data_IF_849359746252
#
_entry.id   IF_849359746252
#
_cell.length_a   1.000
_cell.length_b   1.000
_cell.length_c   1.000
_cell.angle_alpha   90.00
_cell.angle_beta   90.00
_cell.angle_gamma   90.00
#
_symmetry.space_group_name_H-M   'P 1'
#
loop_
_entity.id
_entity.type
_entity.pdbx_description
1 polymer ?
#
# COMPACT_ATOMS: atom_id res chain seq x y z
N UNK A 1 -32.78 54.85 -47.69
CA UNK A 1 -32.90 55.38 -46.52
C UNK A 1 -33.25 54.28 -45.76
N UNK A 2 -32.45 54.18 -44.20
CA UNK A 2 -33.15 52.85 -43.04
C UNK A 2 -32.22 51.48 -43.47
N UNK A 3 -31.27 51.31 -43.59
CA UNK A 3 -30.85 50.54 -41.75
C UNK A 3 -30.68 49.28 -41.58
N UNK A 4 -30.20 48.04 -42.01
CA UNK A 4 -30.19 47.28 -41.59
C UNK A 4 -29.14 47.38 -40.46
N UNK A 5 -29.51 46.83 -39.74
CA UNK A 5 -28.73 46.82 -38.07
C UNK A 5 -28.02 45.23 -38.11
N UNK A 6 -27.00 44.56 -38.18
CA UNK A 6 -25.99 43.33 -38.15
C UNK A 6 -25.45 43.78 -36.68
N UNK A 7 -25.95 42.52 -35.63
CA UNK A 7 -26.25 42.56 -34.41
C UNK A 7 -24.52 41.54 -34.63
N UNK A 8 -23.16 41.62 -34.51
CA UNK A 8 -22.21 41.31 -34.38
C UNK A 8 -21.89 40.80 -33.26
N UNK A 9 -22.38 39.74 -32.13
CA UNK A 9 -22.21 39.37 -30.79
C UNK A 9 -20.60 39.04 -30.74
N UNK A 10 -19.75 40.03 -30.06
CA UNK A 10 -18.85 39.54 -29.91
C UNK A 10 -18.75 38.83 -28.62
N UNK A 11 -18.64 37.54 -28.31
CA UNK A 11 -18.11 37.08 -27.44
C UNK A 11 -17.09 37.27 -26.89
N UNK A 12 -17.09 38.24 -25.73
CA UNK A 12 -15.81 39.05 -25.25
C UNK A 12 -15.51 37.84 -24.49
N UNK A 13 -13.61 36.97 -24.96
CA UNK A 13 -12.93 35.79 -24.46
C UNK A 13 -13.01 36.67 -23.09
N UNK A 14 -13.12 36.77 -22.30
CA UNK A 14 -12.87 36.75 -20.75
C UNK A 14 -11.78 35.75 -19.71
N UNK A 15 -10.39 35.79 -20.79
CA UNK A 15 -9.20 35.00 -20.37
C UNK A 15 -9.27 35.84 -19.29
N UNK A 16 -9.63 34.76 -17.99
CA UNK A 16 -9.55 35.24 -16.64
C UNK A 16 -8.04 34.90 -16.27
N UNK A 17 -7.40 36.30 -16.67
CA UNK A 17 -6.08 36.55 -15.68
C UNK A 17 -6.11 36.16 -14.38
N UNK A 18 -5.48 35.01 -14.04
CA UNK A 18 -5.80 34.71 -12.48
C UNK A 18 -4.44 35.45 -12.07
N UNK A 19 -4.94 36.51 -11.31
CA UNK A 19 -4.11 37.70 -10.81
C UNK A 19 -3.01 37.27 -10.20
N UNK A 20 -1.89 38.52 -10.69
CA UNK A 20 -0.49 37.60 -10.31
C UNK A 20 -0.24 37.37 -8.77
N UNK A 21 -1.42 37.65 -7.41
CA UNK A 21 -1.39 37.37 -6.38
C UNK A 21 -1.84 36.04 -6.28
N UNK A 22 -2.90 34.91 -7.01
CA UNK A 22 -2.98 34.25 -6.74
C UNK A 22 -1.96 32.84 -7.30
N UNK A 23 -1.42 33.97 -7.99
CA UNK A 23 -0.08 32.75 -8.38
C UNK A 23 1.38 33.02 -7.09
N UNK A 24 1.31 33.86 -6.85
CA UNK A 24 2.00 33.97 -5.64
C UNK A 24 1.73 33.13 -3.78
N UNK A 25 0.55 33.48 -3.53
CA UNK A 25 -0.31 32.63 -2.55
C UNK A 25 -0.27 31.34 -3.21
N UNK A 26 -0.29 30.71 -4.20
CA UNK A 26 -0.26 29.23 -4.41
C UNK A 26 1.38 28.69 -4.53
N UNK A 27 2.46 29.57 -4.93
CA UNK A 27 3.80 29.22 -4.73
C UNK A 27 4.13 29.45 -3.39
N UNK A 28 3.58 30.58 -2.44
CA UNK A 28 3.80 30.49 -0.91
C UNK A 28 3.26 29.30 0.14
N UNK A 29 2.27 28.69 -0.66
CA UNK A 29 1.54 27.54 0.22
C UNK A 29 2.05 26.09 -0.27
N UNK A 30 2.59 25.98 -1.52
CA UNK A 30 3.64 25.07 -2.31
C UNK A 30 4.86 24.94 -1.31
N UNK A 31 5.75 26.30 -0.71
CA UNK A 31 6.56 26.08 -0.36
C UNK A 31 6.34 25.64 1.07
N UNK A 32 5.03 26.12 1.62
CA UNK A 32 4.77 25.81 3.12
C UNK A 32 4.89 24.20 3.51
N UNK A 33 4.11 23.81 2.07
CA UNK A 33 3.69 22.37 2.22
C UNK A 33 5.59 21.32 2.26
N UNK A 34 6.27 22.00 1.10
CA UNK A 34 7.40 21.33 1.30
C UNK A 34 8.54 21.56 2.06
N UNK A 35 8.27 22.53 2.92
CA UNK A 35 9.22 23.16 4.13
C UNK A 35 8.98 22.07 5.49
N UNK A 36 7.29 21.95 5.26
CA UNK A 36 6.50 21.42 6.52
C UNK A 36 6.95 19.61 6.18
N UNK A 37 6.92 19.20 4.95
CA UNK A 37 6.78 18.34 4.77
C UNK A 37 8.62 17.29 4.96
N UNK A 38 9.87 18.01 4.28
CA UNK A 38 11.42 18.32 4.64
C UNK A 38 11.42 18.11 6.28
N UNK A 39 10.62 19.19 6.85
CA UNK A 39 11.19 19.12 8.18
C UNK A 39 10.47 18.31 8.83
N UNK A 40 8.87 17.59 8.85
CA UNK A 40 8.93 16.44 9.26
C UNK A 40 9.58 15.08 9.42
N UNK A 41 10.00 14.95 8.04
CA UNK A 41 10.79 13.85 7.53
C UNK A 41 12.14 14.22 8.19
N UNK A 42 12.87 15.12 8.77
CA UNK A 42 14.05 14.78 9.64
C UNK A 42 13.21 14.83 10.96
N UNK A 43 12.72 15.36 11.46
CA UNK A 43 12.41 14.75 13.14
C UNK A 43 11.55 13.38 13.31
N UNK A 44 11.23 12.84 12.13
CA UNK A 44 10.74 11.86 12.21
C UNK A 44 11.89 11.05 12.31
N UNK A 45 12.78 10.91 11.53
CA UNK A 45 14.20 10.44 11.34
C UNK A 45 14.85 10.87 12.75
N UNK A 46 14.89 11.55 13.31
CA UNK A 46 15.84 11.94 14.65
C UNK A 46 14.89 11.67 16.05
N UNK A 47 13.46 11.26 16.00
CA UNK A 47 13.15 11.16 17.25
C UNK A 47 12.83 9.22 16.92
N UNK A 48 13.37 8.58 15.54
CA UNK A 48 12.81 7.03 15.55
C UNK A 48 14.72 6.97 16.34
N UNK A 49 15.82 7.48 15.67
CA UNK A 49 17.09 7.42 16.46
C UNK A 49 17.19 7.47 17.79
N UNK A 50 16.54 8.56 18.35
CA UNK A 50 16.63 8.59 20.29
C UNK A 50 15.21 7.74 20.84
N UNK A 51 14.67 6.60 19.96
CA UNK A 51 13.55 5.78 20.56
C UNK A 51 14.85 4.24 20.37
N UNK A 52 15.47 4.43 19.46
CA UNK A 52 16.13 2.70 19.53
C UNK A 52 17.44 3.39 20.41
N UNK A 53 17.73 4.56 20.88
CA UNK A 53 19.44 4.23 21.71
C UNK A 53 19.32 3.59 22.21
N UNK A 54 18.38 3.45 23.57
CA UNK A 54 18.75 2.41 24.73
C UNK A 54 19.24 1.15 23.87
N UNK A 55 18.18 0.40 22.75
CA UNK A 55 18.73 -0.66 22.65
C UNK A 55 19.61 -0.51 22.14
N UNK A 56 20.15 0.27 21.27
CA UNK A 56 21.15 0.15 20.64
C UNK A 56 22.74 -0.05 21.45
N UNK A 57 22.57 0.62 21.68
CA UNK A 57 23.90 0.62 23.57
C UNK A 57 23.58 -0.22 23.89
N UNK A 58 22.49 -1.30 24.54
CA UNK A 58 22.56 -2.46 24.81
C UNK A 58 22.91 -3.68 24.10
N UNK A 59 22.89 -3.35 22.76
CA UNK A 59 23.17 -4.50 21.57
C UNK A 59 24.60 -4.39 21.42
N UNK A 60 25.25 -3.28 21.28
CA UNK A 60 26.88 -2.80 21.39
C UNK A 60 27.19 -3.68 22.11
N UNK A 61 27.00 -3.68 23.59
CA UNK A 61 27.42 -3.76 25.18
C UNK A 61 27.54 -5.44 24.51
N UNK A 62 26.51 -6.47 24.07
CA UNK A 62 26.18 -7.71 24.41
C UNK A 62 26.18 -8.32 23.30
N UNK A 63 26.49 -7.71 21.74
CA UNK A 63 26.94 -8.50 20.31
C UNK A 63 25.17 -8.31 19.87
N UNK A 64 25.64 -8.59 18.92
CA UNK A 64 24.46 -8.51 17.55
C UNK A 64 23.73 -10.05 18.09
N UNK A 65 21.99 -9.97 17.86
CA UNK A 65 21.10 -10.88 17.70
C UNK A 65 20.67 -11.11 16.60
N UNK A 66 20.41 -12.77 16.66
CA UNK A 66 19.96 -13.17 15.43
C UNK A 66 18.45 -13.39 15.80
N UNK A 67 18.18 -13.26 14.48
CA UNK A 67 16.05 -13.25 15.11
C UNK A 67 15.44 -13.99 13.99
N UNK A 68 14.78 -14.97 14.01
CA UNK A 68 13.71 -15.68 12.90
C UNK A 68 12.91 -14.91 12.52
N UNK A 69 12.10 -14.08 11.82
CA UNK A 69 11.23 -13.38 11.66
C UNK A 69 9.77 -14.42 11.40
N UNK A 70 8.84 -14.36 11.12
CA UNK A 70 7.87 -15.03 10.94
C UNK A 70 6.84 -14.26 9.95
N UNK A 71 6.46 -14.91 8.98
CA UNK A 71 5.37 -14.19 7.61
C UNK A 71 4.29 -13.40 8.61
N UNK A 72 3.57 -13.67 9.46
CA UNK A 72 2.94 -12.95 10.26
C UNK A 72 3.59 -11.30 10.60
N UNK A 73 4.75 -11.18 11.49
CA UNK A 73 5.18 -9.89 11.57
C UNK A 73 5.80 -9.23 10.12
N UNK A 74 5.93 -9.95 9.41
CA UNK A 74 6.42 -9.51 8.02
C UNK A 74 4.85 -8.94 7.27
N UNK A 75 4.18 -9.69 7.22
CA UNK A 75 2.48 -8.87 6.73
C UNK A 75 2.42 -7.67 7.42
N UNK A 76 2.35 -7.55 9.12
CA UNK A 76 2.82 -6.44 9.68
C UNK A 76 3.51 -5.63 10.22
N UNK A 77 4.82 -5.87 8.92
CA UNK A 77 5.67 -4.71 8.85
C UNK A 77 5.21 -3.40 7.32
N UNK A 78 3.83 -3.70 7.02
CA UNK A 78 3.62 -2.76 5.96
C UNK A 78 2.58 -1.66 7.00
N UNK A 79 2.91 -0.41 7.36
CA UNK A 79 2.66 0.39 8.36
C UNK A 79 1.82 1.09 7.92
N UNK A 80 1.64 1.79 6.38
CA UNK A 80 1.33 2.73 5.54
C UNK A 80 0.65 1.66 4.17
N UNK A 81 -0.34 2.17 3.68
CA UNK A 81 -1.11 1.80 2.54
C UNK A 81 -1.51 3.09 1.86
N UNK A 82 -1.80 2.94 0.00
CA UNK A 82 -1.80 4.08 -0.54
C UNK A 82 -3.50 3.86 -0.46
N UNK A 83 -3.96 5.09 -0.25
CA UNK A 83 -5.28 5.35 -0.50
C UNK A 83 -5.79 6.49 -2.09
N UNK A 84 -7.14 6.17 -1.99
CA UNK A 84 -7.28 7.43 -2.93
C UNK A 84 -8.55 8.67 -2.16
N UNK A 85 -8.03 9.50 -2.42
CA UNK A 85 -8.78 10.28 -1.60
C UNK A 85 -9.59 11.63 -3.30
N UNK A 86 -11.01 10.98 -2.95
CA UNK A 86 -11.81 11.80 -3.85
C UNK A 86 -11.98 13.24 -3.33
N UNK A 87 -11.68 13.86 -4.58
CA UNK A 87 -12.08 15.44 -4.57
C UNK A 87 -13.50 15.83 -5.26
N UNK A 88 -14.20 15.34 -5.22
CA UNK A 88 -15.62 15.35 -6.02
C UNK A 88 -15.75 14.86 -7.39
N UNK A 89 -16.54 14.90 -8.15
CA UNK A 89 -17.56 14.78 -9.46
C UNK A 89 -17.29 16.04 -10.16
N UNK A 90 -16.13 15.76 -11.34
CA UNK A 90 -15.61 16.34 -12.54
C UNK A 90 -16.78 15.96 -14.01
N UNK A 91 -16.89 16.99 -14.67
CA UNK A 91 -17.47 16.50 -16.18
C UNK A 91 -16.82 16.32 -17.00
N UNK A 92 -16.23 15.17 -17.66
CA UNK A 92 -15.24 14.84 -18.42
C UNK A 92 -15.80 15.31 -19.53
N UNK A 93 -15.16 15.77 -20.49
CA UNK A 93 -15.60 16.88 -22.18
C UNK A 93 -17.24 17.59 -21.79
N UNK A 94 -17.20 17.83 -20.69
CA UNK A 94 -18.52 18.62 -20.33
C UNK A 94 -19.99 17.55 -20.13
N UNK A 95 -19.79 16.04 -20.26
CA UNK A 95 -20.54 15.35 -20.34
C UNK A 95 -20.38 14.21 -19.51
N UNK A 96 -19.60 13.62 -19.15
CA UNK A 96 -18.81 12.35 -18.31
C UNK A 96 -19.03 12.58 -17.11
N UNK A 97 -19.65 12.81 -16.13
CA UNK A 97 -19.16 13.03 -14.50
C UNK A 97 -17.94 11.43 -14.23
N UNK A 98 -17.09 12.22 -13.76
CA UNK A 98 -15.40 11.43 -13.12
C UNK A 98 -15.33 11.51 -12.29
N UNK A 99 -15.52 10.64 -11.21
CA UNK A 99 -14.24 10.99 -9.74
C UNK A 99 -13.07 11.53 -10.00
N UNK A 100 -12.86 12.81 -9.41
CA UNK A 100 -11.45 13.17 -9.62
C UNK A 100 -11.25 13.01 -8.25
N UNK A 101 -9.53 12.96 -7.94
CA UNK A 101 -8.80 12.40 -6.96
C UNK A 101 -7.55 12.59 -7.18
N UNK A 102 -6.82 12.03 -6.39
CA UNK A 102 -5.47 11.41 -6.15
C UNK A 102 -4.89 10.49 -5.19
N UNK A 103 -3.80 9.61 -5.05
CA UNK A 103 -3.56 8.69 -4.35
C UNK A 103 -2.54 9.10 -3.77
N UNK A 104 -2.65 8.92 -2.26
CA UNK A 104 -2.26 9.65 -1.08
C UNK A 104 -2.10 8.17 -0.14
N UNK A 105 -0.69 8.70 0.67
CA UNK A 105 -0.30 7.38 1.57
C UNK A 105 -0.68 7.72 2.59
N UNK A 106 -1.74 6.58 3.45
CA UNK A 106 -1.94 7.04 4.71
C UNK A 106 -1.41 5.90 5.88
N UNK A 107 -1.16 5.92 6.79
CA UNK A 107 -1.06 4.66 8.01
C UNK A 107 -2.59 4.11 7.72
N UNK A 108 -2.24 2.58 8.39
CA UNK A 108 -3.00 1.20 8.78
C UNK A 108 -3.70 1.29 10.03
N UNK A 109 -3.32 1.74 10.81
CA UNK A 109 -3.59 2.07 12.18
C UNK A 109 -3.75 3.19 12.72
N UNK A 110 -4.98 4.23 13.02
CA UNK A 110 -4.97 5.22 13.53
C UNK A 110 -4.24 5.83 14.36
N UNK A 111 -3.07 7.10 14.69
CA UNK A 111 -2.68 7.06 15.84
C UNK A 111 -3.07 6.68 17.40
N UNK A 112 -4.00 6.60 17.84
CA UNK A 112 -4.89 6.60 19.10
C UNK A 112 -5.39 5.29 19.17
N UNK A 113 -4.95 4.34 18.10
CA UNK A 113 -5.87 2.86 18.22
C UNK A 113 -5.15 1.90 19.60
N UNK A 114 -6.36 1.81 19.97
CA UNK A 114 -5.43 1.00 21.32
C UNK A 114 -6.11 -1.01 21.06
N UNK A 115 -5.65 -1.26 19.72
CA UNK A 115 -5.45 -1.94 18.76
C UNK A 115 -4.47 -3.05 19.10
N UNK A 116 -4.52 -4.36 19.76
CA UNK A 116 -3.09 -5.03 19.87
C UNK A 116 -2.29 -5.24 19.22
N UNK A 117 -2.89 -5.43 18.01
CA UNK A 117 -2.31 -5.38 17.33
C UNK A 117 -1.19 -4.29 16.78
N UNK A 118 -1.35 -3.27 16.69
CA UNK A 118 -1.48 -1.51 16.57
C UNK A 118 -0.01 -2.01 17.60
N UNK A 119 -0.05 -2.02 18.98
CA UNK A 119 0.78 -2.03 19.97
C UNK A 119 2.05 -2.79 19.21
N UNK A 120 2.03 -4.02 18.69
CA UNK A 120 3.30 -4.84 18.17
C UNK A 120 3.67 -3.95 17.16
N UNK A 121 3.23 -3.40 16.56
CA UNK A 121 3.46 -2.72 15.19
C UNK A 121 4.15 -1.76 15.48
N UNK A 122 3.99 -0.63 16.30
CA UNK A 122 4.96 0.38 17.06
C UNK A 122 6.32 -0.01 17.42
N UNK A 123 6.54 -1.35 17.38
CA UNK A 123 7.95 -2.33 17.50
C UNK A 123 9.01 -2.79 17.03
N UNK A 124 7.85 -2.84 15.69
CA UNK A 124 8.31 -3.34 14.56
C UNK A 124 9.31 -2.25 13.62
N UNK A 125 8.94 -1.00 14.08
CA UNK A 125 9.80 -0.06 13.63
C UNK A 125 10.85 0.12 13.48
N UNK A 126 10.92 -0.26 15.06
CA UNK A 126 12.26 0.49 15.69
C UNK A 126 13.51 -1.37 15.88
N UNK A 127 12.73 -2.38 15.51
CA UNK A 127 13.39 -3.48 15.55
C UNK A 127 14.20 -3.19 13.75
N UNK A 128 13.56 -2.96 13.32
CA UNK A 128 13.83 -3.08 11.79
C UNK A 128 15.04 -2.02 11.23
N UNK A 129 14.66 -0.51 12.28
CA UNK A 129 15.76 -0.45 11.93
C UNK A 129 17.11 -0.21 12.66
N UNK A 130 16.95 -1.18 13.87
CA UNK A 130 17.74 -2.00 14.13
C UNK A 130 18.72 -3.12 13.15
N UNK A 131 17.89 -3.29 12.80
CA UNK A 131 18.44 -4.61 11.47
C UNK A 131 19.02 -3.71 10.47
N UNK A 132 18.81 -2.58 10.09
CA UNK A 132 19.40 -1.94 9.12
C UNK A 132 20.64 -1.44 9.18
N UNK A 133 20.73 -0.75 10.70
CA UNK A 133 22.39 -1.08 11.44
C UNK A 133 23.16 -2.00 11.79
N UNK A 134 22.70 -3.33 11.41
CA UNK A 134 23.51 -4.55 11.77
C UNK A 134 23.51 -5.03 13.03
N UNK A 135 22.14 -3.93 14.33
CA UNK A 135 22.27 -4.76 15.32
C UNK A 135 21.49 -5.79 15.48
N UNK A 136 20.57 -5.83 14.81
CA UNK A 136 19.61 -7.38 14.92
C UNK A 136 19.39 -7.92 13.55
N UNK A 137 20.10 -9.03 13.67
CA UNK A 137 20.18 -10.36 11.72
C UNK A 137 18.86 -10.52 11.99
N UNK A 138 17.75 -10.38 10.86
CA UNK A 138 16.33 -10.89 10.50
C UNK A 138 16.55 -11.54 9.65
N UNK A 139 16.47 -12.83 9.75
CA UNK A 139 16.61 -14.24 9.14
C UNK A 139 15.66 -15.09 8.69
N UNK A 140 15.48 -15.68 8.49
CA UNK A 140 14.17 -16.42 7.41
C UNK A 140 14.21 -17.65 7.42
N UNK A 141 13.60 -18.68 7.01
CA UNK A 141 13.99 -20.08 6.89
C UNK A 141 13.44 -20.89 5.66
N UNK A 142 13.99 -21.99 4.94
CA UNK A 142 13.42 -22.33 4.00
C UNK A 142 11.92 -22.75 3.88
N UNK A 143 11.19 -22.82 4.96
CA UNK A 143 9.88 -23.29 4.89
C UNK A 143 8.77 -21.87 5.31
N UNK A 144 9.47 -21.16 5.41
CA UNK A 144 8.94 -19.29 5.67
C UNK A 144 9.03 -18.99 4.29
N UNK A 145 9.92 -19.46 3.89
CA UNK A 145 10.47 -18.78 2.27
C UNK A 145 8.89 -19.26 1.29
N UNK A 146 9.10 -20.89 1.45
CA UNK A 146 8.08 -21.56 0.71
C UNK A 146 6.38 -21.08 1.28
N UNK A 147 6.51 -20.95 2.42
CA UNK A 147 5.36 -20.23 2.68
C UNK A 147 4.85 -18.57 2.03
N UNK A 148 6.06 -18.10 1.75
CA UNK A 148 5.85 -16.15 1.24
C UNK A 148 5.76 -16.46 -0.15
N UNK A 149 6.09 -17.69 -1.07
CA UNK A 149 6.32 -17.86 -2.15
C UNK A 149 4.68 -18.36 -2.68
N UNK A 150 3.91 -18.75 -1.80
CA UNK A 150 2.62 -19.39 -1.97
C UNK A 150 1.54 -18.21 -1.71
N UNK A 151 2.10 -17.16 -1.13
CA UNK A 151 0.93 -16.36 -0.91
C UNK A 151 1.33 -14.86 -1.29
N UNK A 152 -0.11 -14.12 -1.84
CA UNK A 152 -0.15 -12.70 -2.56
C UNK A 152 1.54 -11.43 -2.13
N UNK A 153 2.28 -11.42 -3.16
CA UNK A 153 3.53 -10.79 -2.93
C UNK A 153 3.12 -9.56 -2.25
N UNK A 154 2.38 -8.82 -2.70
CA UNK A 154 1.63 -7.68 -1.84
C UNK A 154 1.07 -8.04 -0.09
N UNK A 155 0.70 -9.21 0.33
CA UNK A 155 0.67 -9.01 1.59
C UNK A 155 2.23 -9.07 2.43
N UNK A 156 3.50 -9.03 1.71
CA UNK A 156 4.51 -8.77 2.29
C UNK A 156 5.59 -7.61 1.72
N UNK A 157 5.25 -7.18 0.69
CA UNK A 157 5.42 -5.68 0.25
C UNK A 157 4.57 -4.52 -0.09
N UNK A 158 3.41 -4.74 0.20
CA UNK A 158 2.23 -3.91 -0.23
C UNK A 158 1.56 -3.98 -1.56
N UNK A 159 0.51 -3.37 -1.79
CA UNK A 159 0.10 -3.27 -3.20
C UNK A 159 0.31 -2.08 -3.71
N UNK A 160 -0.26 -0.90 -3.05
CA UNK A 160 0.15 0.21 -3.78
C UNK A 160 1.34 0.49 -3.93
N UNK A 161 1.67 1.38 -4.75
CA UNK A 161 3.31 2.04 -5.21
C UNK A 161 3.73 3.08 -4.09
N UNK A 162 2.88 2.98 -3.14
CA UNK A 162 3.58 4.11 -2.09
C UNK A 162 3.31 3.46 -0.73
N UNK A 163 3.02 2.08 -0.81
CA UNK A 163 2.71 1.87 0.83
C UNK A 163 4.36 1.60 1.07
N UNK A 164 3.67 1.93 2.72
CA UNK A 164 5.43 2.02 3.59
C UNK A 164 5.59 0.47 4.42
N UNK A 165 6.24 -0.43 4.31
CA UNK A 165 7.19 -1.54 4.74
C UNK A 165 8.10 -1.05 5.54
N UNK A 166 8.28 -1.27 6.93
CA UNK A 166 9.37 -0.84 7.52
C UNK A 166 11.06 -1.90 7.27
N UNK A 167 10.31 -2.85 6.99
CA UNK A 167 11.57 -4.17 6.23
C UNK A 167 11.97 -3.90 4.79
N UNK A 168 11.45 -2.99 4.70
CA UNK A 168 11.89 -2.58 3.16
C UNK A 168 13.63 -2.13 2.94
N UNK A 169 14.31 -2.99 2.22
CA UNK A 169 15.75 -2.64 1.66
C UNK A 169 16.52 -3.75 3.00
N UNK A 170 16.12 -4.67 3.68
CA UNK A 170 16.50 -5.65 5.34
C UNK A 170 16.82 -6.63 4.19
N UNK A 171 18.18 -7.85 3.75
CA UNK A 171 18.11 -8.39 3.79
C UNK A 171 18.05 -9.81 4.49
N UNK A 172 16.96 -10.49 3.97
CA UNK A 172 16.59 -11.64 5.09
C UNK A 172 17.41 -13.24 5.18
N UNK A 173 18.11 -13.54 4.71
CA UNK A 173 19.17 -14.95 4.86
C UNK A 173 18.22 -15.73 4.90
N UNK A 174 18.32 -16.94 4.57
CA UNK A 174 17.50 -17.86 5.40
C UNK A 174 18.49 -18.91 5.92
N UNK A 175 18.21 -19.72 7.08
CA UNK A 175 19.60 -20.30 8.02
C UNK A 175 19.59 -21.53 7.66
N UNK A 176 18.48 -22.41 6.97
CA UNK A 176 18.88 -23.59 6.64
C UNK A 176 18.16 -24.21 5.00
N UNK A 177 18.38 -22.97 4.02
CA UNK A 177 18.62 -23.15 2.29
C UNK A 177 17.00 -22.53 2.13
N UNK A 178 17.20 -23.21 0.97
CA UNK A 178 15.91 -22.88 0.12
C UNK A 178 14.87 -24.25 -0.17
N UNK A 179 13.45 -23.91 -0.61
CA UNK A 179 12.65 -25.25 -0.74
C UNK A 179 12.43 -24.70 -2.11
N UNK A 180 12.35 -25.94 -3.38
CA UNK A 180 11.70 -24.77 -4.29
C UNK A 180 10.61 -26.17 -4.98
N UNK A 181 9.69 -26.13 -4.34
CA UNK A 181 8.75 -27.25 -5.05
C UNK A 181 7.56 -26.93 -6.02
N UNK A 182 7.99 -26.69 -7.26
CA UNK A 182 7.21 -26.60 -8.36
C UNK A 182 5.68 -27.11 -8.29
N UNK A 183 5.55 -28.30 -8.03
CA UNK A 183 4.20 -29.13 -7.87
C UNK A 183 3.69 -29.07 -6.39
N UNK A 184 2.24 -28.55 -6.18
CA UNK A 184 1.76 -28.65 -4.80
C UNK A 184 2.70 -29.10 -3.63
N UNK A 185 3.64 -27.25 -3.77
CA UNK A 185 4.11 -27.16 -2.89
C UNK A 185 3.73 -27.13 -1.15
N UNK A 186 2.20 -27.28 -0.90
CA UNK A 186 2.01 -27.21 0.45
C UNK A 186 1.78 -28.40 0.39
N UNK A 187 1.51 -29.58 -0.10
CA UNK A 187 1.84 -31.01 0.02
C UNK A 187 2.89 -31.40 0.28
N UNK A 188 4.29 -30.67 -0.40
CA UNK A 188 5.66 -31.43 -0.28
C UNK A 188 6.51 -31.04 1.16
N UNK A 189 5.18 -30.06 1.34
CA UNK A 189 6.47 -29.20 2.33
C UNK A 189 5.37 -30.07 3.68
N UNK A 190 4.27 -30.25 3.97
CA UNK A 190 3.34 -31.02 4.88
C UNK A 190 3.84 -32.61 4.88
N UNK A 191 4.49 -33.41 3.88
CA UNK A 191 5.07 -34.74 3.71
C UNK A 191 6.65 -34.36 4.31
N UNK A 192 7.60 -33.43 4.22
CA UNK A 192 8.79 -33.57 4.61
C UNK A 192 8.34 -33.10 6.21
N UNK A 193 7.54 -32.66 6.87
CA UNK A 193 7.38 -32.04 8.67
C UNK A 193 6.74 -33.35 9.14
N UNK A 194 5.62 -34.51 8.07
CA UNK A 194 5.32 -35.80 8.37
C UNK A 194 6.57 -36.41 8.89
N UNK A 195 7.54 -36.65 7.94
CA UNK A 195 8.37 -37.66 8.07
C UNK A 195 9.71 -36.78 9.39
N UNK A 196 9.53 -36.13 9.64
CA UNK A 196 10.60 -35.79 10.75
C UNK A 196 10.39 -35.81 12.10
N UNK A 197 11.80 -36.51 12.70
CA UNK A 197 11.41 -37.15 14.03
C UNK A 197 12.40 -36.21 14.95
N UNK A 198 12.61 -35.47 14.37
CA UNK A 198 13.79 -34.83 14.86
C UNK A 198 13.17 -34.08 16.24
N UNK A 199 14.29 -34.03 17.12
CA UNK A 199 13.81 -33.28 18.94
C UNK A 199 13.96 -31.37 18.15
N UNK A 200 13.38 -30.36 18.76
CA UNK A 200 12.45 -30.98 19.67
C UNK A 200 10.97 -30.67 18.65
N UNK A 201 11.04 -31.20 17.43
CA UNK A 201 9.72 -30.62 16.78
C UNK A 201 8.77 -31.68 16.66
N UNK A 202 9.15 -32.90 16.80
CA UNK A 202 8.18 -34.45 17.48
C UNK A 202 7.16 -33.79 18.71
N UNK A 203 7.69 -33.05 19.69
CA UNK A 203 7.37 -33.27 21.50
C UNK A 203 6.63 -31.68 21.20
N UNK A 204 7.29 -30.94 20.63
CA UNK A 204 6.60 -29.51 20.01
C UNK A 204 5.28 -29.65 19.28
N UNK A 205 5.01 -30.59 18.50
CA UNK A 205 4.04 -30.96 16.90
C UNK A 205 2.60 -31.93 17.87
N UNK A 206 3.25 -32.36 19.23
CA UNK A 206 2.59 -33.45 19.93
C UNK A 206 1.58 -32.39 20.82
N UNK A 207 2.64 -31.16 21.46
CA UNK A 207 2.06 -30.19 22.45
C UNK A 207 1.19 -29.50 22.16
N UNK A 208 1.28 -28.66 21.00
CA UNK A 208 0.76 -27.31 20.42
C UNK A 208 -0.19 -28.23 19.52
N UNK A 209 -1.52 -27.12 18.84
CA UNK A 209 -2.62 -27.53 18.16
C UNK A 209 -2.10 -28.37 16.72
N UNK A 210 -2.60 -29.39 16.35
CA UNK A 210 -2.44 -29.88 15.14
C UNK A 210 -2.55 -28.65 14.06
N UNK A 211 -3.24 -27.69 13.73
CA UNK A 211 -2.96 -27.01 12.64
C UNK A 211 -1.89 -25.85 13.16
N UNK A 212 -0.79 -26.12 14.20
CA UNK A 212 -0.01 -25.51 14.28
C UNK A 212 1.84 -26.24 14.20
N UNK A 213 1.49 -27.70 13.51
CA UNK A 213 2.46 -28.08 12.83
C UNK A 213 3.85 -27.47 12.04
N UNK A 214 3.34 -26.52 11.67
CA UNK A 214 4.14 -25.27 11.09
C UNK A 214 5.15 -24.71 11.56
N UNK A 215 4.19 -24.15 12.72
CA UNK A 215 4.95 -23.11 13.41
C UNK A 215 5.67 -24.04 14.78
N UNK A 216 5.37 -25.28 14.77
CA UNK A 216 6.25 -26.23 15.50
C UNK A 216 7.86 -26.31 15.18
N UNK A 217 7.45 -26.49 13.53
CA UNK A 217 8.50 -26.12 13.22
C UNK A 217 9.44 -25.17 12.67
N UNK A 218 9.09 -24.01 12.68
CA UNK A 218 9.46 -22.55 13.04
C UNK A 218 10.52 -22.73 14.05
N UNK A 219 9.69 -22.92 15.19
CA UNK A 219 10.51 -22.89 16.53
C UNK A 219 11.48 -23.88 16.72
N UNK A 220 11.31 -25.25 15.95
CA UNK A 220 12.40 -25.86 16.12
C UNK A 220 13.69 -25.50 15.32
N UNK A 221 13.14 -25.10 13.97
CA UNK A 221 14.06 -24.52 13.46
C UNK A 221 15.10 -23.34 13.96
N UNK A 222 14.42 -22.44 14.83
CA UNK A 222 15.01 -20.86 15.37
C UNK A 222 16.11 -22.35 16.78
N UNK A 223 15.79 -22.73 17.09
CA UNK A 223 16.53 -23.54 18.06
C UNK A 223 17.94 -24.16 17.57
N UNK A 224 17.67 -24.87 16.54
CA UNK A 224 18.42 -25.71 16.05
C UNK A 224 19.73 -25.07 15.73
N UNK A 225 19.19 -23.90 14.88
CA UNK A 225 20.28 -22.54 14.42
C UNK A 225 20.66 -21.66 15.86
N UNK A 226 20.28 -21.87 16.71
CA UNK A 226 20.53 -21.30 18.19
C UNK A 226 20.34 -19.32 17.75
N UNK A 227 19.02 -19.30 17.24
CA UNK A 227 18.90 -18.52 17.06
C UNK A 227 18.09 -17.31 18.40
N UNK A 228 18.34 -15.72 19.21
CA UNK A 228 17.79 -15.48 19.73
C UNK A 228 16.12 -15.89 19.97
N UNK A 229 15.52 -15.67 19.37
CA UNK A 229 14.24 -15.83 19.35
C UNK A 229 13.50 -16.36 17.68
N UNK A 230 12.19 -16.65 18.02
CA UNK A 230 11.50 -16.44 16.35
C UNK A 230 10.43 -15.32 16.75
N UNK A 231 10.39 -14.49 16.01
CA UNK A 231 9.59 -13.71 16.18
C UNK A 231 8.33 -13.84 15.19
N UNK A 232 7.29 -13.58 16.11
CA UNK A 232 5.95 -13.72 15.60
C UNK A 232 4.77 -12.52 16.08
N UNK A 233 3.81 -12.45 15.39
CA UNK A 233 2.38 -11.60 15.40
C UNK A 233 1.17 -11.95 15.84
N UNK A 234 1.39 -13.81 15.79
CA UNK A 234 0.05 -14.77 16.04
C UNK A 234 0.07 -14.64 17.86
N UNK A 235 -1.01 -13.90 18.20
CA UNK A 235 -1.37 -14.02 19.65
C UNK A 235 -1.71 -15.53 20.19
N UNK A 236 -2.61 -16.88 19.38
CA UNK A 236 -2.91 -17.86 19.71
C UNK A 236 -2.10 -18.13 19.26
N UNK A 237 -1.12 -18.47 18.59
CA UNK A 237 0.45 -19.09 18.80
C UNK A 237 1.24 -18.84 19.71
N UNK A 238 1.24 -17.64 20.32
CA UNK A 238 2.36 -17.52 21.01
C UNK A 238 1.21 -18.06 22.80
N UNK A 239 0.06 -17.68 22.85
CA UNK A 239 -0.77 -18.31 24.21
C UNK A 239 -0.79 -19.32 24.53
N UNK A 240 -0.37 -20.39 23.39
CA UNK A 240 -0.52 -22.14 22.89
C UNK A 240 0.97 -22.07 23.74
N UNK A 241 1.53 -21.35 22.89
CA UNK A 241 3.35 -21.77 23.34
C UNK A 241 3.67 -21.50 24.80
N UNK A 242 2.96 -20.39 25.73
CA UNK A 242 3.20 -20.43 26.78
C UNK A 242 2.12 -21.47 27.65
N UNK A 243 1.25 -21.44 27.55
CA UNK A 243 0.79 -22.63 27.68
C UNK A 243 0.88 -23.96 27.58
N UNK A 244 1.73 -24.58 26.56
CA UNK A 244 2.74 -25.55 26.47
C UNK A 244 3.76 -25.86 27.26
N UNK A 245 4.86 -24.68 27.47
CA UNK A 245 5.80 -24.56 28.01
C UNK A 245 5.44 -24.81 29.87
N UNK A 246 4.40 -24.23 30.35
CA UNK A 246 4.54 -24.71 31.57
C UNK A 246 3.86 -26.49 31.91
N UNK A 247 4.34 -27.15 31.02
CA UNK A 247 3.94 -29.16 30.94
C UNK A 247 5.47 -29.20 31.22
N UNK A 248 5.56 -30.13 31.90
CA UNK A 248 6.65 -31.09 32.10
C UNK A 248 7.31 -32.17 30.85
N UNK A 249 6.36 -32.07 30.02
CA UNK A 249 6.86 -32.70 28.81
C UNK A 249 7.56 -31.65 28.14
N UNK A 250 7.42 -30.68 28.03
CA UNK A 250 8.14 -29.35 26.85
C UNK A 250 9.01 -29.30 26.91
N UNK A 251 10.17 -29.74 25.84
CA UNK A 251 11.59 -29.44 25.47
C UNK A 251 12.11 -28.69 26.06
N UNK A 252 13.35 -28.66 26.73
CA UNK A 252 14.48 -27.75 26.73
C UNK A 252 14.65 -26.87 25.50
N UNK A 253 14.55 -25.99 25.16
CA UNK A 253 14.55 -24.84 23.93
C UNK A 253 15.17 -23.51 24.49
N UNK A 254 16.35 -23.65 23.53
CA UNK A 254 17.79 -22.09 23.64
C UNK A 254 16.91 -20.59 23.19
N UNK A 255 15.72 -21.20 22.48
CA UNK A 255 15.08 -19.96 21.51
C UNK A 255 13.81 -19.88 22.14
N UNK A 256 14.06 -18.46 22.33
CA UNK A 256 12.25 -17.70 22.94
C UNK A 256 11.43 -17.84 21.46
N UNK A 257 9.72 -17.80 21.95
CA UNK A 257 8.66 -17.11 20.68
C UNK A 257 8.19 -16.10 21.36
N UNK A 258 8.80 -14.75 21.08
CA UNK A 258 8.52 -13.44 21.30
C UNK A 258 7.45 -12.73 20.23
N UNK A 259 6.47 -11.99 21.35
CA UNK A 259 5.54 -11.12 20.50
C UNK A 259 7.55 -10.01 20.27
N UNK A 260 6.74 -8.78 19.63
CA UNK A 260 7.62 -7.43 19.25
C UNK A 260 7.82 -7.03 20.25
N UNK A 261 6.76 -6.50 21.44
CA UNK A 261 6.84 -6.09 22.61
C UNK A 261 7.79 -6.65 23.72
N UNK A 262 7.78 -7.79 23.48
CA UNK A 262 7.97 -9.02 24.55
C UNK A 262 9.78 -8.97 23.84
N UNK A 263 10.55 -9.12 22.63
CA UNK A 263 11.30 -8.68 21.97
C UNK A 263 12.12 -7.14 22.53
N UNK A 264 11.27 -6.29 21.85
CA UNK A 264 11.59 -4.98 22.58
C UNK A 264 11.46 -4.45 24.27
N UNK A 265 11.16 -5.38 24.71
CA UNK A 265 11.42 -5.12 26.17
C UNK A 265 12.40 -6.18 26.54
N UNK A 266 13.16 -7.24 26.36
CA UNK A 266 14.58 -7.82 26.64
C UNK A 266 15.74 -7.59 25.83
N UNK A 267 15.33 -6.30 25.04
CA UNK A 267 16.24 -5.27 24.46
C UNK A 267 16.45 -3.98 24.64
N UNK A 268 15.68 -3.72 25.66
CA UNK A 268 15.20 -1.99 25.98
C UNK A 268 14.91 -1.16 24.62
N UNK A 269 14.00 -1.41 23.64
CA UNK A 269 13.14 -1.15 22.91
C UNK A 269 12.12 -0.17 23.18
N UNK A 270 11.88 1.28 23.01
CA UNK A 270 10.83 2.05 22.97
C UNK A 270 9.88 1.55 21.90
N UNK A 271 8.44 1.76 21.57
CA UNK A 271 7.65 1.97 21.07
C UNK A 271 7.85 3.04 20.01
N UNK A 272 7.38 3.14 19.09
CA UNK A 272 7.62 4.00 17.53
C UNK A 272 6.37 3.98 17.34
N UNK A 273 5.67 5.30 17.49
CA UNK A 273 4.04 5.68 16.64
C UNK A 273 4.25 5.95 15.13
N UNK A 274 3.45 4.64 14.34
CA UNK A 274 3.43 4.91 12.77
C UNK A 274 3.50 5.99 12.01
N UNK A 275 2.91 6.68 12.81
CA UNK A 275 2.52 8.18 12.11
C UNK A 275 4.12 8.97 11.96
N UNK A 276 4.80 8.23 13.14
CA UNK A 276 6.05 9.60 12.96
C UNK A 276 6.66 9.17 11.96
N UNK A 277 6.68 7.64 11.11
CA UNK A 277 7.21 7.21 10.02
C UNK A 277 6.34 7.35 8.50
N UNK A 278 5.05 8.72 9.24
CA UNK A 278 4.64 8.44 7.19
C UNK A 278 5.56 9.27 6.17
N UNK A 279 6.39 10.24 6.74
CA UNK A 279 6.95 11.15 5.89
C UNK A 279 8.11 10.32 5.47
N UNK A 280 8.68 9.07 6.16
CA UNK A 280 9.49 8.23 5.49
C UNK A 280 9.75 8.03 4.00
N UNK A 281 10.62 8.17 3.33
CA UNK A 281 11.00 7.59 1.25
C UNK A 281 9.80 8.21 0.80
N UNK A 282 8.36 9.02 1.51
CA UNK A 282 7.48 9.45 0.35
C UNK A 282 8.32 10.54 -0.01
N UNK A 283 7.76 10.04 -1.63
CA UNK A 283 8.21 11.31 -2.63
C UNK A 283 6.42 11.85 -3.15
N UNK A 284 5.31 11.35 -2.60
CA UNK A 284 4.23 12.31 -2.96
C UNK A 284 2.91 12.54 -1.66
N UNK A 285 2.25 12.76 -1.65
CA UNK A 285 1.03 13.13 -0.54
C UNK A 285 0.99 12.31 0.47
N UNK A 286 1.03 12.46 1.83
CA UNK A 286 1.06 12.26 3.17
C UNK A 286 -0.31 12.51 4.24
N UNK A 287 -1.19 11.49 4.28
CA UNK A 287 -2.16 12.01 5.31
C UNK A 287 -1.95 11.49 6.67
N UNK A 288 -0.66 11.30 7.59
CA UNK A 288 -0.91 10.55 8.45
C UNK A 288 -1.90 10.91 10.10
N UNK A 289 -2.81 11.98 9.18
CA UNK A 289 -4.14 12.39 10.22
C UNK A 289 -5.07 11.27 10.18
N UNK A 290 -5.49 10.36 8.83
CA UNK A 290 -6.02 9.80 8.27
C UNK A 290 -5.83 8.14 8.83
N UNK A 291 -6.12 6.98 8.47
CA UNK A 291 -5.64 5.88 8.82
C UNK A 291 -6.97 4.76 7.81
N UNK A 292 -6.52 3.47 7.33
CA UNK A 292 -7.47 2.81 6.88
C UNK A 292 -8.61 2.10 7.17
N UNK A 293 -9.72 1.65 6.58
CA UNK A 293 -10.42 1.42 7.61
C UNK A 293 -10.80 0.62 8.26
N UNK A 294 -10.93 0.58 9.78
CA UNK A 294 -11.18 -0.39 10.74
C UNK A 294 -9.99 -0.47 11.42
N UNK A 295 -9.15 0.42 11.17
CA UNK A 295 -7.05 0.04 11.76
C UNK A 295 -6.86 -1.29 11.36
N UNK A 296 -6.87 -1.92 9.68
CA UNK A 296 -6.64 -2.97 9.36
C UNK A 296 -6.20 -2.74 7.73
N UNK A 297 -5.07 -3.73 7.46
CA UNK A 297 -4.84 -3.43 5.92
C UNK A 297 -5.78 -3.92 5.12
N UNK A 298 -5.69 -3.53 3.57
CA UNK A 298 -6.83 -3.57 2.90
C UNK A 298 -6.50 -5.19 2.19
N UNK A 299 -7.81 -5.95 1.87
CA UNK A 299 -7.36 -7.16 1.58
C UNK A 299 -6.77 -7.20 -0.12
N UNK A 300 -6.38 -8.11 -0.84
CA UNK A 300 -5.68 -8.41 -1.58
C UNK A 300 -6.68 -8.14 -3.27
N UNK A 301 -8.14 -8.07 -2.59
CA UNK A 301 -9.11 -8.37 -3.86
C UNK A 301 -9.69 -7.17 -4.14
N UNK A 302 -9.03 -5.89 -3.74
CA UNK A 302 -9.91 -4.75 -3.68
C UNK A 302 -8.31 -3.41 -4.15
N UNK A 303 -8.55 -3.67 -5.13
CA UNK A 303 -7.09 -2.92 -5.64
C UNK A 303 -7.85 -1.35 -5.51
N UNK A 304 -6.77 -0.41 -4.80
CA UNK A 304 -7.21 0.46 -4.19
C UNK A 304 -8.02 0.59 -3.36
N UNK A 305 -8.28 0.96 -1.60
CA UNK A 305 -9.12 1.49 -1.01
C UNK A 305 -9.64 2.56 -1.50
N UNK A 306 -11.26 2.40 -2.02
CA UNK A 306 -12.34 3.34 -2.73
C UNK A 306 -12.58 4.14 -1.17
N UNK A 307 -12.03 5.12 -0.87
CA UNK A 307 -12.99 5.87 0.28
C UNK A 307 -14.67 6.67 -0.12
N UNK A 308 -15.23 5.50 -0.18
CA UNK A 308 -17.18 5.85 -0.79
C UNK A 308 -17.26 4.74 -1.92
N UNK A 309 -18.46 4.02 -1.95
CA UNK A 309 -18.95 3.38 -2.76
C UNK A 309 -20.84 4.10 -3.31
N UNK A 310 -21.12 4.24 -4.26
CA UNK A 310 -22.26 3.85 -4.34
C UNK A 310 -22.71 3.36 -5.70
N UNK A 311 -24.01 2.23 -5.84
CA UNK A 311 -24.04 1.46 -7.05
C UNK A 311 -24.07 1.86 -8.17
N UNK A 312 -23.38 0.89 -9.20
CA UNK A 312 -23.36 1.11 -10.84
C UNK A 312 -24.36 -0.09 -11.42
N UNK A 313 -25.47 0.30 -12.31
CA UNK A 313 -26.13 -0.66 -12.94
C UNK A 313 -25.26 -1.49 -13.95
N UNK A 314 -25.50 -2.76 -14.28
CA UNK A 314 -24.74 -3.55 -15.10
C UNK A 314 -24.90 -3.43 -16.75
N UNK A 315 -24.08 -3.52 -17.55
CA UNK A 315 -23.75 -3.15 -18.98
C UNK A 315 -23.49 -4.66 -19.41
N UNK A 316 -23.71 -5.07 -20.73
CA UNK A 316 -23.91 -6.34 -21.46
C UNK A 316 -22.79 -6.16 -22.22
N UNK A 317 -22.14 -7.31 -21.94
CA UNK A 317 -20.47 -7.80 -22.75
C UNK A 317 -20.75 -8.17 -24.14
N UNK A 318 -19.87 -8.19 -25.06
CA UNK A 318 -19.75 -8.94 -26.07
C UNK A 318 -18.61 -9.89 -25.82
N UNK A 319 -18.54 -10.88 -27.02
CA UNK A 319 -17.71 -12.01 -27.83
C UNK A 319 -16.57 -11.68 -28.21
N UNK A 320 -15.49 -12.62 -28.01
CA UNK A 320 -14.52 -12.27 -28.88
C UNK A 320 -14.27 -12.81 -30.17
N UNK A 321 -13.26 -12.05 -31.00
CA UNK A 321 -13.00 -12.47 -31.99
C UNK A 321 -11.38 -12.79 -32.44
N UNK A 322 -10.98 -13.95 -33.15
CA UNK A 322 -9.61 -14.54 -33.03
C UNK A 322 -8.66 -13.80 -33.71
N UNK A 323 -7.24 -13.33 -33.37
CA UNK A 323 -6.14 -12.65 -34.12
C UNK A 323 -5.19 -13.26 -35.11
N UNK A 324 -4.66 -12.90 -36.05
CA UNK A 324 -3.55 -13.44 -36.29
C UNK A 324 -2.67 -11.94 -37.24
N UNK A 325 -1.20 -11.54 -36.84
CA UNK A 325 -0.29 -10.86 -36.81
C UNK A 325 0.09 -10.64 -38.05
N UNK A 326 -0.01 -9.40 -38.43
CA UNK A 326 0.97 -8.66 -39.20
C UNK A 326 1.54 -6.96 -38.15
N UNK A 327 2.88 -6.33 -38.82
CA UNK A 327 3.09 -5.50 -38.22
C UNK A 327 2.83 -4.01 -38.12
N UNK A 328 1.45 -3.91 -36.94
CA UNK A 328 0.55 -3.05 -37.05
C UNK A 328 1.25 -0.97 -37.15
N UNK A 329 1.32 -0.98 -38.69
CA UNK A 329 1.11 0.62 -38.65
C UNK A 329 -0.17 1.06 -38.21
N UNK A 330 -0.48 1.44 -36.98
CA UNK A 330 -1.11 1.96 -36.31
C UNK A 330 -1.97 3.29 -37.34
N UNK A 331 -3.33 2.57 -37.63
CA UNK A 331 -3.95 3.37 -38.05
C UNK A 331 -4.36 5.20 -37.07
N UNK A 332 -3.95 6.49 -38.39
CA UNK A 332 -4.07 7.34 -37.77
C UNK A 332 -5.53 7.76 -36.94
N UNK A 333 -5.37 7.90 -35.55
CA UNK A 333 -7.02 8.41 -34.39
C UNK A 333 -7.59 9.46 -35.42
N UNK A 334 -9.14 9.14 -35.53
CA UNK A 334 -10.27 9.98 -35.97
C UNK A 334 -10.56 10.72 -34.84
N UNK A 335 -11.45 9.88 -33.66
CA UNK A 335 -11.94 9.74 -32.95
C UNK A 335 -11.81 8.81 -31.75
N UNK A 336 -11.30 9.24 -30.52
CA UNK A 336 -11.50 8.72 -29.39
C UNK A 336 -12.85 8.31 -28.95
N UNK A 337 -12.97 6.94 -28.55
CA UNK A 337 -14.40 6.87 -28.15
C UNK A 337 -14.12 6.03 -26.59
N UNK A 338 -12.96 5.73 -26.05
CA UNK A 338 -13.14 5.83 -24.68
C UNK A 338 -12.06 4.95 -23.81
N UNK A 339 -11.79 4.47 -22.52
CA UNK A 339 -10.76 3.26 -22.48
C UNK A 339 -11.95 2.33 -21.59
N UNK A 340 -11.57 1.06 -21.83
CA UNK A 340 -11.40 0.29 -20.97
C UNK A 340 -10.46 -0.93 -19.91
N UNK A 341 -11.25 -1.25 -18.85
CA UNK A 341 -10.26 -1.70 -18.47
C UNK A 341 -10.59 -3.13 -17.94
N UNK A 342 -10.05 -3.76 -18.18
CA UNK A 342 -10.00 -5.67 -18.55
C UNK A 342 -9.47 -6.13 -17.22
N UNK A 343 -10.57 -6.57 -16.29
CA UNK A 343 -9.86 -6.85 -14.66
C UNK A 343 -9.45 -8.10 -14.60
N UNK A 344 -9.34 -8.91 -15.35
CA UNK A 344 -8.83 -9.90 -15.43
C UNK A 344 -7.23 -10.38 -16.17
N UNK A 345 -6.47 -9.02 -16.49
CA UNK A 345 -5.37 -9.54 -17.57
C UNK A 345 -4.37 -8.17 -16.76
N UNK A 346 -4.97 -7.14 -15.96
CA UNK A 346 -4.34 -5.86 -15.42
C UNK A 346 -3.86 -5.54 -16.78
N UNK A 347 -5.12 -4.97 -17.78
CA UNK A 347 -4.92 -4.49 -18.83
C UNK A 347 -5.87 -3.59 -19.43
N UNK A 348 -5.40 -2.27 -19.85
CA UNK A 348 -6.07 -1.03 -20.21
C UNK A 348 -6.31 -1.45 -21.71
N UNK A 349 -7.47 -0.99 -22.16
CA UNK A 349 -8.11 -1.08 -23.61
C UNK A 349 -8.56 0.45 -24.11
N UNK A 350 -7.72 1.09 -25.18
CA UNK A 350 -7.65 2.31 -25.47
C UNK A 350 -8.71 2.20 -26.61
N UNK A 351 -9.90 2.80 -26.38
CA UNK A 351 -10.91 2.58 -27.51
C UNK A 351 -10.57 3.71 -28.61
N UNK A 352 -10.70 3.74 -29.88
CA UNK A 352 -10.74 4.76 -31.03
C UNK A 352 -11.33 4.71 -32.53
N UNK A 353 -11.90 5.20 -33.19
CA UNK A 353 -12.08 5.33 -34.42
C UNK A 353 -11.03 6.30 -34.88
N UNK A 354 -10.20 5.40 -36.27
CA UNK A 354 -9.43 5.90 -37.39
C UNK A 354 -10.51 6.98 -38.08
N UNK A 355 -9.43 7.42 -38.98
CA UNK A 355 -10.09 8.74 -39.96
C UNK A 355 -10.84 8.37 -41.22
N UNK A 356 -10.97 7.23 -41.39
CA UNK A 356 -12.61 6.41 -42.19
C UNK A 356 -13.08 5.79 -41.21
N UNK A 357 -13.49 6.39 -39.50
CA UNK A 357 -14.71 5.55 -38.81
C UNK A 357 -14.15 4.38 -38.50
N UNK A 358 -13.26 3.41 -38.91
CA UNK A 358 -12.91 2.15 -38.31
C UNK A 358 -12.64 1.79 -37.23
N UNK A 359 -13.68 1.54 -36.69
CA UNK A 359 -12.92 1.02 -35.14
C UNK A 359 -11.93 0.29 -34.56
N UNK A 360 -11.04 0.63 -33.66
CA UNK A 360 -9.35 0.27 -33.44
C UNK A 360 -9.93 -0.17 -31.63
N UNK A 361 -9.10 -0.96 -31.11
CA UNK A 361 -8.87 -0.98 -29.60
C UNK A 361 -7.41 -1.86 -29.34
N UNK A 362 -6.50 -0.69 -28.45
CA UNK A 362 -5.20 -0.76 -27.94
C UNK A 362 -5.28 -1.30 -26.69
N UNK A 363 -4.70 -2.64 -27.04
CA UNK A 363 -4.82 -3.47 -25.13
C UNK A 363 -3.24 -3.12 -24.78
N UNK A 364 -2.66 -2.73 -23.77
CA UNK A 364 -2.05 -2.31 -22.92
C UNK A 364 -1.90 -3.26 -21.43
N UNK A 365 -0.94 -3.29 -21.01
CA UNK A 365 -0.88 -3.75 -19.43
C UNK A 365 -0.96 -2.50 -18.57
N UNK A 366 -1.68 -2.38 -17.21
CA UNK A 366 -2.05 -1.65 -16.61
C UNK A 366 -0.72 -0.83 -16.36
N UNK A 367 0.45 -1.62 -16.05
CA UNK A 367 1.67 -0.84 -15.71
C UNK A 367 2.03 0.15 -16.70
N UNK A 368 1.81 -0.16 -17.83
CA UNK A 368 2.48 0.54 -18.89
C UNK A 368 1.68 1.52 -19.68
N UNK A 369 0.34 1.39 -19.11
CA UNK A 369 -0.75 2.62 -19.67
C UNK A 369 -0.73 3.66 -18.46
N UNK A 370 -0.29 3.08 -17.41
CA UNK A 370 -0.18 4.11 -16.24
C UNK A 370 1.38 4.87 -16.60
N UNK A 371 1.83 3.94 -16.99
CA UNK A 371 3.44 5.21 -17.58
C UNK A 371 3.30 6.14 -18.96
N UNK A 372 2.54 5.31 -19.78
CA UNK A 372 2.12 6.48 -20.99
C UNK A 372 1.72 7.36 -20.02
N UNK A 373 0.16 7.17 -19.14
CA UNK A 373 -0.22 8.30 -18.86
C UNK A 373 0.83 9.16 -17.62
N UNK A 374 1.90 8.90 -17.57
CA UNK A 374 2.51 9.87 -17.05
C UNK A 374 3.53 10.64 -17.77
N UNK A 375 4.31 9.57 -18.82
CA UNK A 375 4.27 10.88 -20.09
C UNK A 375 3.89 11.77 -20.64
N UNK A 376 2.46 11.60 -20.83
CA UNK A 376 1.44 12.22 -21.14
C UNK A 376 0.92 13.61 -20.08
N UNK A 377 0.97 13.04 -19.27
CA UNK A 377 0.84 14.47 -18.28
C UNK A 377 2.47 14.88 -17.85
N UNK A 378 3.14 14.58 -18.13
CA UNK A 378 4.50 15.20 -18.32
C UNK A 378 4.86 16.14 -19.39
N UNK A 379 4.44 15.97 -20.20
CA UNK A 379 4.10 16.34 -21.33
C UNK A 379 3.88 17.56 -21.68
N UNK A 380 2.03 17.32 -20.95
CA UNK A 380 1.04 18.40 -20.82
C UNK A 380 1.69 19.55 -19.67
N UNK A 381 2.10 19.25 -18.77
CA UNK A 381 2.80 19.97 -18.04
C UNK A 381 3.85 21.07 -18.60
N UNK A 382 4.75 19.96 -19.38
CA UNK A 382 5.50 21.21 -19.83
C UNK A 382 5.10 22.29 -21.20
N UNK A 383 3.90 21.76 -21.71
CA UNK A 383 3.32 22.54 -22.92
C UNK A 383 1.68 23.23 -22.30
N UNK A 384 2.23 23.52 -20.88
CA UNK A 384 0.85 24.38 -20.23
C UNK A 384 -0.26 24.68 -20.88
N UNK A 385 -0.89 23.03 -21.63
CA UNK A 385 -2.25 23.05 -21.62
C UNK A 385 -2.91 22.74 -20.05
N UNK A 386 -4.42 23.74 -20.42
CA UNK A 386 -5.19 23.74 -19.29
C UNK A 386 -5.81 22.26 -18.53
N UNK A 387 -5.94 21.73 -17.42
CA UNK A 387 -6.94 21.05 -16.90
C UNK A 387 -8.02 21.45 -16.52
N UNK A 388 -9.67 20.77 -16.40
CA UNK A 388 -10.43 20.76 -16.05
C UNK A 388 -10.13 20.96 -14.24
N UNK A 389 -9.39 20.29 -13.45
CA UNK A 389 -8.93 19.67 -12.40
C UNK A 389 -7.42 19.86 -11.96
N UNK A 390 -6.61 20.81 -12.51
CA UNK A 390 -5.72 21.07 -12.02
C UNK A 390 -5.22 21.23 -10.95
N UNK A 391 -4.05 20.56 -10.32
CA UNK A 391 -4.22 20.98 -8.60
C UNK A 391 -3.83 22.39 -8.26
N UNK A 392 -3.04 23.11 -9.50
CA UNK A 392 -3.08 24.66 -9.12
C UNK A 392 -3.64 25.54 -9.46
N UNK A 393 -5.18 24.73 -9.48
CA UNK A 393 -6.45 25.85 -9.47
C UNK A 393 -6.97 26.59 -8.12
N UNK A 394 -7.06 27.05 -7.52
CA UNK A 394 -7.10 27.73 -6.59
C UNK A 394 -8.45 28.19 -5.66
N UNK A 395 -9.35 27.54 -7.15
CA UNK A 395 -11.02 27.32 -6.71
C UNK A 395 -11.46 26.21 -6.46
N UNK A 396 -10.22 25.20 -6.32
CA UNK A 396 -10.79 23.76 -6.21
C UNK A 396 -10.73 23.37 -4.52
N UNK A 397 -12.06 23.62 -4.27
CA UNK A 397 -12.17 23.13 -2.67
C UNK A 397 -12.30 22.31 -2.49
N UNK A 398 -10.79 20.97 -1.65
CA UNK A 398 -11.06 20.08 -1.19
C UNK A 398 -12.29 20.04 -0.04
N UNK A 399 -13.35 18.80 -0.39
CA UNK A 399 -14.33 18.68 0.54
C UNK A 399 -13.86 17.63 1.84
N UNK A 400 -14.10 18.06 2.78
CA UNK A 400 -13.61 17.41 4.14
C UNK A 400 -14.81 15.86 3.56
N UNK A 401 -14.22 14.73 4.35
CA UNK A 401 -14.84 13.76 4.45
C UNK A 401 -15.90 14.19 6.05
N UNK A 402 -15.60 14.16 6.66
CA UNK A 402 -16.30 14.86 7.52
C UNK A 402 -17.94 15.96 7.52
N UNK A 403 -17.51 16.73 6.18
CA UNK A 403 -18.94 17.36 5.76
C UNK A 403 -19.51 17.07 5.03
N UNK A 404 -19.31 15.60 4.30
CA UNK A 404 -20.00 15.34 3.06
C UNK A 404 -21.79 15.07 3.25
N UNK A 405 -21.34 14.54 4.90
CA UNK A 405 -22.66 14.02 5.01
C UNK A 405 -23.57 15.16 5.68
N UNK A 406 -23.84 16.40 5.23
CA UNK A 406 -24.15 18.17 5.94
C UNK A 406 -24.83 18.78 4.66
N UNK A 407 -24.92 17.90 3.52
CA UNK A 407 -25.53 18.98 2.58
C UNK A 407 -26.51 18.39 2.02
N UNK A 408 -27.92 18.75 2.64
CA UNK A 408 -29.11 18.94 2.04
C UNK A 408 -28.98 18.69 0.32
N UNK A 409 -30.33 17.89 -0.12
CA UNK A 409 -30.33 18.20 -1.80
C UNK A 409 -31.47 19.21 -1.90
N UNK A 410 -30.50 20.00 -3.06
CA UNK A 410 -30.90 21.55 -2.81
C UNK A 410 -32.54 21.28 -4.07
N UNK A 411 -33.42 21.54 -3.38
CA UNK A 411 -34.96 21.55 -4.52
C UNK A 411 -34.73 22.32 -5.57
N UNK A 412 -34.63 21.63 -6.84
CA UNK A 412 -34.82 21.91 -8.15
C UNK A 412 -36.14 22.71 -8.33
N UNK A 413 -36.52 23.71 -8.15
CA UNK A 413 -37.92 24.08 -8.45
C UNK A 413 -38.34 24.11 -9.84
N UNK A 414 -38.93 23.16 -10.76
CA UNK A 414 -39.39 23.57 -12.34
C UNK A 414 -40.09 24.73 -12.54
N UNK A 415 -39.39 25.31 -13.29
CA UNK A 415 -40.22 26.80 -13.55
C UNK A 415 -41.03 26.60 -14.89
N UNK A 416 -42.13 26.33 -15.17
CA UNK A 416 -42.74 26.51 -16.38
C UNK A 416 -43.55 25.42 -17.32
N UNK A 417 -44.68 25.57 -17.32
CA UNK A 417 -45.91 25.23 -18.66
C UNK A 417 -46.70 26.33 -18.83
N UNK A 418 -46.38 26.75 -20.11
CA UNK A 418 -46.97 27.32 -20.87
C UNK A 418 -48.86 26.96 -20.87
#
# INVERSE_FOLDING_TARGET
MDTGSYEVGYSAGMGRISSSFEQVRRRIILLRNTVSFRYKKVLGRAYVRLSILPAEMYLRKNGPIKVLIDNSALGHGITHETAWMNTGMSLWGGQIPVNTGYSTRIPVHAPDSSDRIYREVTYLVGIAELAKRGHIELVTSAELQAENWRQPIGRFRGYGSQDLNVFEGIHMLSVDGHHFDAVDAKAAQQARLEKSKAEPFATLARLLPKKSNLDAWHIHTAHKHNLYCFLAVDFPLTENFRRASQRKEFPQINTKLMLPSELAAAIHLRPIETFVISYQDASWFVHPELSSPNNKRTPPRQGTVHFNPSEQPEMPRPEPENASSHINILPVVGEMMGASINYGHDAVGIQYKDRSGQWHQLDMALGDAMYLLSILKGMQLNLDIPFPDDPRDPNATPIRPSEAGKMSPLTVRSAGKI
#
